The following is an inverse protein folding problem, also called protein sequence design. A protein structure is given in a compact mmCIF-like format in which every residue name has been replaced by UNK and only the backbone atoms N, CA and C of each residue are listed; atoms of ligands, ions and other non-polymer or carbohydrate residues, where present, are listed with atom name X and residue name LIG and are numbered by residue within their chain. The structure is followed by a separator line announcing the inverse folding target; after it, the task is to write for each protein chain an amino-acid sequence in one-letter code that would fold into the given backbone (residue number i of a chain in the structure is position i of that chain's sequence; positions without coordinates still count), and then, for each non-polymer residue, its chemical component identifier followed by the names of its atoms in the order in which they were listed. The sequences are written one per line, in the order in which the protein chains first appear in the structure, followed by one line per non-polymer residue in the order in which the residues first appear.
data_IF_201267806920
#
_entry.id   IF_201267806920
#
_cell.length_a   1.000
_cell.length_b   1.000
_cell.length_c   1.000
_cell.angle_alpha   90.00
_cell.angle_beta   90.00
_cell.angle_gamma   90.00
#
_symmetry.space_group_name_H-M   'P 1'
#
loop_
_entity.id
_entity.type
_entity.pdbx_description
1 polymer ?
#
# COMPACT_ATOMS: atom_id res chain seq x y z
N UNK A 1 4.68 -14.56 54.50
CA UNK A 1 4.21 -13.30 53.48
C UNK A 1 2.72 -13.73 53.09
N UNK A 2 1.78 -13.26 53.46
CA UNK A 2 0.50 -13.42 52.84
C UNK A 2 0.03 -12.32 51.94
N UNK A 3 0.23 -12.18 50.42
CA UNK A 3 -0.13 -11.85 49.41
C UNK A 3 -1.53 -11.42 49.83
N UNK A 4 -1.79 -10.13 50.06
CA UNK A 4 -3.18 -9.61 49.63
C UNK A 4 -4.17 -9.99 48.35
N UNK A 5 -5.26 -10.15 48.58
CA UNK A 5 -6.03 -10.28 47.27
C UNK A 5 -5.88 -9.11 46.45
N UNK A 6 -5.37 -8.05 46.37
CA UNK A 6 -5.18 -6.87 45.47
C UNK A 6 -4.14 -7.04 44.59
N UNK A 7 -3.00 -7.57 45.50
CA UNK A 7 -1.75 -7.98 44.75
C UNK A 7 -1.66 -8.96 43.26
N UNK A 8 -2.49 -9.60 44.07
CA UNK A 8 -2.74 -10.83 43.12
C UNK A 8 -3.16 -10.50 41.49
N UNK A 9 -4.93 -9.41 41.97
CA UNK A 9 -5.11 -9.21 40.93
C UNK A 9 -4.81 -8.19 40.04
N UNK A 10 -3.67 -7.57 40.63
CA UNK A 10 -2.86 -6.70 39.63
C UNK A 10 -1.80 -7.71 38.97
N UNK A 11 -1.13 -8.58 39.95
CA UNK A 11 -0.55 -9.51 38.99
C UNK A 11 -0.76 -10.23 37.62
N UNK A 12 -2.40 -11.00 37.76
CA UNK A 12 -2.72 -11.54 37.07
C UNK A 12 -3.63 -10.14 35.50
N UNK A 13 -4.01 -8.99 36.32
CA UNK A 13 -3.68 -8.31 35.02
C UNK A 13 -2.37 -7.94 34.13
N UNK A 14 -1.40 -7.31 34.67
CA UNK A 14 0.02 -7.57 34.14
C UNK A 14 0.46 -8.74 33.47
N UNK A 15 -0.07 -10.11 33.84
CA UNK A 15 0.13 -11.34 32.64
C UNK A 15 -0.54 -11.22 31.91
N UNK A 16 -1.48 -10.99 32.11
CA UNK A 16 -2.75 -10.89 30.73
C UNK A 16 -2.49 -10.30 29.76
N UNK A 17 -1.80 -8.58 30.15
CA UNK A 17 -1.22 -7.43 29.25
C UNK A 17 0.07 -7.87 28.58
N UNK A 18 1.33 -8.21 29.19
CA UNK A 18 1.89 -8.93 28.22
C UNK A 18 2.40 -9.62 27.25
N UNK A 19 1.77 -10.46 26.91
CA UNK A 19 1.71 -11.31 26.03
C UNK A 19 1.23 -10.80 24.46
N UNK A 20 -0.03 -9.26 24.67
CA UNK A 20 -0.20 -8.04 23.84
C UNK A 20 1.32 -7.46 23.54
N UNK A 21 1.81 -6.62 24.35
CA UNK A 21 3.31 -6.49 24.38
C UNK A 21 4.19 -7.03 23.67
N UNK A 22 4.54 -8.20 24.08
CA UNK A 22 5.64 -9.24 22.84
C UNK A 22 4.96 -9.56 21.79
N UNK A 23 3.67 -10.24 21.28
CA UNK A 23 3.54 -10.54 19.85
C UNK A 23 3.48 -8.98 19.25
N UNK A 24 3.39 -7.78 19.49
CA UNK A 24 3.46 -6.32 19.19
C UNK A 24 5.26 -5.90 18.78
N UNK A 25 5.98 -6.92 19.58
CA UNK A 25 7.87 -6.85 19.54
C UNK A 25 7.94 -7.61 18.39
N UNK A 26 7.62 -8.49 18.29
CA UNK A 26 8.11 -9.84 17.16
C UNK A 26 7.45 -9.89 15.79
N UNK A 27 6.58 -8.86 15.68
CA UNK A 27 5.68 -8.30 14.42
C UNK A 27 6.94 -7.27 13.76
N UNK A 28 7.79 -6.54 14.68
CA UNK A 28 8.25 -5.19 14.10
C UNK A 28 9.44 -6.05 13.78
N UNK A 29 9.94 -7.13 14.37
CA UNK A 29 11.36 -7.99 13.76
C UNK A 29 11.46 -8.40 12.51
N UNK A 30 10.14 -8.92 11.87
CA UNK A 30 10.28 -9.77 10.83
C UNK A 30 8.97 -9.34 9.60
N UNK A 31 8.42 -7.86 9.84
CA UNK A 31 7.56 -7.41 8.96
C UNK A 31 6.43 -8.64 9.26
N UNK A 32 5.43 -8.14 8.61
CA UNK A 32 4.19 -8.55 8.24
C UNK A 32 4.05 -9.86 7.09
N UNK A 33 3.97 -11.30 8.08
CA UNK A 33 3.84 -12.37 7.21
C UNK A 33 3.03 -12.04 5.57
N UNK A 34 3.54 -11.60 4.70
CA UNK A 34 2.45 -11.50 3.37
C UNK A 34 1.69 -12.95 3.08
N UNK A 35 1.87 -14.18 3.07
CA UNK A 35 1.76 -15.46 2.82
C UNK A 35 0.89 -15.58 3.71
N UNK A 36 0.77 -15.29 4.60
CA UNK A 36 -0.60 -15.51 6.09
C UNK A 36 -1.34 -14.31 6.36
N UNK A 37 -1.37 -13.16 5.24
CA UNK A 37 -2.63 -12.39 4.79
C UNK A 37 -4.05 -12.69 4.60
N UNK A 38 -5.04 -12.58 4.75
CA UNK A 38 -6.38 -13.74 4.11
C UNK A 38 -6.52 -12.66 2.50
N UNK A 39 -7.06 -13.16 2.04
CA UNK A 39 -7.07 -12.63 0.23
C UNK A 39 -7.78 -11.24 0.28
N UNK A 40 -8.77 -11.06 1.75
CA UNK A 40 -9.62 -10.25 2.30
C UNK A 40 -9.28 -9.20 1.78
N UNK A 41 -7.88 -8.79 1.81
CA UNK A 41 -6.91 -7.45 2.35
C UNK A 41 -6.54 -7.09 0.69
N UNK A 42 -6.66 -8.24 -0.04
CA UNK A 42 -6.79 -7.60 -1.69
C UNK A 42 -7.96 -6.98 -2.55
N UNK A 43 -8.74 -6.99 -1.42
CA UNK A 43 -10.04 -6.60 -2.02
C UNK A 43 -10.05 -4.80 -2.54
N UNK A 44 -9.03 -3.66 -1.77
CA UNK A 44 -9.14 -2.16 -2.08
C UNK A 44 -8.72 -2.70 -3.29
N UNK A 45 -7.71 -3.15 -3.64
CA UNK A 45 -6.20 -3.02 -4.69
C UNK A 45 -7.57 -3.50 -6.02
N UNK A 46 -7.92 -4.78 -6.05
CA UNK A 46 -9.16 -5.15 -6.89
C UNK A 46 -10.13 -4.07 -7.40
N UNK A 47 -10.50 -3.38 -6.20
CA UNK A 47 -12.06 -2.54 -6.72
C UNK A 47 -11.19 -1.18 -7.49
N UNK A 48 -9.97 -1.26 -7.10
CA UNK A 48 -9.16 -0.17 -7.83
C UNK A 48 -8.97 -0.27 -9.24
N UNK A 49 -8.52 -1.55 -9.71
CA UNK A 49 -8.35 -2.27 -10.82
C UNK A 49 -9.49 -2.19 -11.63
N UNK A 50 -10.90 -2.62 -10.89
CA UNK A 50 -11.92 -2.57 -11.55
C UNK A 50 -12.39 -0.69 -12.02
N UNK A 51 -12.00 -0.15 -11.00
CA UNK A 51 -12.31 1.42 -11.32
C UNK A 51 -11.34 2.11 -12.39
N UNK A 52 -10.20 1.45 -12.43
CA UNK A 52 -9.62 2.12 -13.74
C UNK A 52 -10.21 1.25 -14.73
N UNK A 53 -10.97 0.33 -15.11
CA UNK A 53 -10.94 -0.21 -15.99
C UNK A 53 -12.25 0.24 -16.44
N UNK A 54 -13.45 0.09 -15.71
CA UNK A 54 -14.94 0.24 -15.73
C UNK A 54 -15.11 1.90 -15.68
N UNK A 55 -14.88 2.43 -14.80
CA UNK A 55 -14.87 4.04 -14.87
C UNK A 55 -14.83 4.67 -16.22
N UNK A 56 -13.32 5.30 -16.73
CA UNK A 56 -13.29 5.55 -17.37
C UNK A 56 -14.58 5.48 -18.74
N UNK A 57 -14.92 4.09 -19.12
CA UNK A 57 -15.99 3.76 -20.22
C UNK A 57 -17.58 4.12 -19.94
N UNK A 58 -17.91 4.00 -18.47
CA UNK A 58 -19.47 4.35 -17.88
C UNK A 58 -19.79 5.79 -17.63
N UNK A 59 -18.29 6.72 -16.78
CA UNK A 59 -18.34 7.53 -16.01
C UNK A 59 -17.29 8.53 -16.41
N UNK A 60 -17.35 8.48 -17.68
CA UNK A 60 -15.30 9.79 -17.97
C UNK A 60 -15.59 10.77 -17.40
N UNK A 61 -16.56 11.68 -17.34
CA UNK A 61 -16.52 12.81 -16.55
C UNK A 61 -16.01 13.04 -15.49
N UNK A 62 -16.76 11.85 -14.18
CA UNK A 62 -16.36 11.69 -13.17
C UNK A 62 -15.15 11.36 -12.85
N UNK A 63 -14.52 10.52 -13.71
CA UNK A 63 -13.01 9.63 -14.03
C UNK A 63 -11.93 10.49 -14.01
N UNK A 64 -12.03 11.55 -14.94
CA UNK A 64 -10.99 12.60 -15.26
C UNK A 64 -10.93 13.49 -14.29
N UNK A 65 -12.03 13.79 -13.23
CA UNK A 65 -11.80 15.07 -12.55
C UNK A 65 -11.53 14.49 -10.99
N UNK A 66 -11.84 12.75 -11.15
CA UNK A 66 -12.01 12.51 -9.56
C UNK A 66 -10.94 11.42 -9.42
N UNK A 67 -9.71 11.28 -10.40
CA UNK A 67 -9.03 9.18 -10.66
C UNK A 67 -8.22 10.17 -9.46
N UNK A 68 -7.87 10.88 -8.93
CA UNK A 68 -7.13 10.42 -7.77
C UNK A 68 -7.63 10.55 -6.27
N UNK A 69 -8.70 10.98 -6.38
CA UNK A 69 -9.88 10.84 -5.15
C UNK A 69 -9.61 9.71 -4.84
N UNK A 70 -10.57 8.98 -5.73
CA UNK A 70 -10.89 7.65 -6.24
C UNK A 70 -10.02 6.48 -5.87
N UNK A 71 -8.36 7.09 -6.07
CA UNK A 71 -7.47 6.12 -5.99
C UNK A 71 -6.70 6.48 -4.69
N UNK A 72 -6.85 7.73 -3.64
CA UNK A 72 -6.70 7.89 -2.83
C UNK A 72 -7.78 6.99 -1.61
N UNK A 73 -9.17 6.92 -2.11
CA UNK A 73 -10.18 6.54 -1.25
C UNK A 73 -10.01 5.19 -0.89
N UNK A 74 -9.60 4.15 -1.96
CA UNK A 74 -9.35 2.80 -1.70
C UNK A 74 -7.87 2.42 -1.33
N UNK A 75 -7.14 3.55 -1.37
CA UNK A 75 -5.46 3.39 -0.69
C UNK A 75 -5.76 3.54 0.21
N UNK A 76 -6.39 4.48 1.23
CA UNK A 76 -6.94 4.90 2.54
C UNK A 76 -7.71 3.70 3.33
N UNK A 77 -8.46 3.13 2.36
CA UNK A 77 -9.18 2.04 2.52
C UNK A 77 -8.50 0.62 3.09
N UNK A 78 -7.37 0.24 2.27
CA UNK A 78 -6.22 -0.20 2.72
C UNK A 78 -5.41 -0.11 4.05
N UNK A 79 -5.23 1.18 4.12
CA UNK A 79 -4.18 1.56 4.61
C UNK A 79 -4.64 2.19 6.34
N UNK A 80 -6.02 2.27 6.24
CA UNK A 80 -6.61 2.86 7.90
C UNK A 80 -6.66 1.30 8.57
N UNK A 81 -7.27 0.49 8.24
CA UNK A 81 -7.85 -0.62 9.16
C UNK A 81 -6.51 -1.82 9.26
N UNK A 82 -5.79 -1.56 8.52
CA UNK A 82 -4.33 -2.39 8.40
C UNK A 82 -3.38 -1.89 9.84
N UNK A 83 -3.10 -0.59 9.54
CA UNK A 83 -2.43 0.33 10.46
C UNK A 83 -3.35 0.34 11.85
N UNK A 84 -4.84 0.24 12.07
CA UNK A 84 -5.37 0.01 13.24
C UNK A 84 -5.18 -1.72 13.77
N UNK A 85 -5.08 -2.51 13.34
CA UNK A 85 -4.78 -3.91 13.54
C UNK A 85 -3.34 -4.57 13.54
N UNK A 86 -1.67 -3.99 12.47
CA UNK A 86 -0.61 -4.08 12.41
C UNK A 86 -0.30 -3.09 13.26
N UNK A 87 -0.63 -1.93 13.04
CA UNK A 87 0.31 -0.91 13.89
C UNK A 87 0.52 0.20 12.92
N UNK A 88 0.73 1.53 13.08
CA UNK A 88 0.92 2.65 12.03
C UNK A 88 2.44 2.73 11.88
N UNK A 89 3.59 2.12 12.94
CA UNK A 89 4.81 2.11 12.03
C UNK A 89 4.96 1.20 11.03
N UNK A 90 4.44 -0.62 11.16
CA UNK A 90 4.91 -1.29 10.60
C UNK A 90 3.97 -1.05 9.32
N UNK A 91 2.98 -0.02 9.28
CA UNK A 91 2.28 0.29 7.76
C UNK A 91 2.73 1.13 7.42
N UNK A 92 3.15 2.33 8.02
CA UNK A 92 4.05 3.25 7.41
C UNK A 92 5.67 3.03 7.01
N UNK A 93 6.25 2.08 7.79
CA UNK A 93 7.42 1.30 6.79
C UNK A 93 6.89 0.64 5.42
N UNK A 94 6.73 -0.40 5.84
CA UNK A 94 5.88 -0.87 3.93
C UNK A 94 5.55 0.21 3.23
N UNK A 95 4.36 1.23 3.49
CA UNK A 95 4.18 2.28 2.39
C UNK A 95 5.75 2.95 2.11
N UNK A 96 6.45 3.25 2.55
CA UNK A 96 7.75 3.99 2.48
C UNK A 96 8.81 3.00 1.77
N UNK A 97 8.62 2.15 2.14
CA UNK A 97 9.24 1.28 1.22
C UNK A 97 8.89 0.66 0.10
N UNK A 98 7.67 0.31 0.23
CA UNK A 98 7.32 0.31 -1.70
C UNK A 98 7.20 1.83 -2.57
N UNK A 99 6.82 2.70 -1.70
CA UNK A 99 6.73 3.80 -2.54
C UNK A 99 8.01 4.61 -3.09
N UNK A 100 9.16 4.54 -1.71
CA UNK A 100 10.40 4.95 -1.85
C UNK A 100 11.44 3.84 -2.88
N UNK A 101 11.47 2.24 -2.83
CA UNK A 101 12.28 1.45 -3.54
C UNK A 101 11.50 0.89 -4.45
N UNK A 102 10.05 0.65 -4.21
CA UNK A 102 9.83 -0.25 -5.93
C UNK A 102 8.81 1.25 -6.42
N UNK A 103 7.92 2.13 -6.66
CA UNK A 103 7.40 2.79 -7.13
C UNK A 103 8.09 3.92 -7.53
N UNK A 104 8.98 4.62 -6.91
CA UNK A 104 9.95 6.05 -7.17
C UNK A 104 10.39 5.22 -8.67
N UNK A 105 11.74 4.43 -8.39
CA UNK A 105 12.33 4.05 -9.11
C UNK A 105 11.62 3.28 -10.41
N UNK A 106 10.52 2.66 -10.75
CA UNK A 106 10.03 2.52 -11.62
C UNK A 106 9.34 3.57 -12.42
N UNK A 107 8.54 4.52 -11.51
CA UNK A 107 8.02 6.15 -12.28
C UNK A 107 9.77 6.48 -13.07
N UNK A 108 10.97 6.46 -12.60
CA UNK A 108 11.90 7.01 -12.85
C UNK A 108 12.70 6.52 -14.02
N UNK A 109 12.56 4.93 -14.35
CA UNK A 109 12.62 4.25 -15.23
C UNK A 109 11.51 4.38 -16.63
N UNK A 110 10.31 4.59 -16.53
CA UNK A 110 9.42 5.26 -17.28
C UNK A 110 10.11 6.80 -17.72
N UNK A 111 10.23 7.56 -16.70
CA UNK A 111 10.67 8.67 -17.10
C UNK A 111 11.61 8.68 -18.25
N UNK A 112 12.49 8.31 -17.95
CA UNK A 112 14.40 7.89 -18.63
C UNK A 112 13.66 7.14 -19.99
N UNK A 113 12.77 5.97 -20.40
CA UNK A 113 12.32 5.50 -21.47
C UNK A 113 11.60 6.23 -22.33
N UNK A 114 10.47 6.81 -21.84
CA UNK A 114 10.11 8.17 -22.38
C UNK A 114 11.03 8.86 -23.21
N UNK A 115 11.70 9.78 -22.03
CA UNK A 115 12.87 10.58 -22.53
C UNK A 115 13.68 10.33 -23.76
N UNK A 116 14.74 8.87 -23.67
CA UNK A 116 15.63 8.14 -24.46
C UNK A 116 14.69 7.75 -25.86
N UNK A 117 13.43 7.45 -26.04
CA UNK A 117 12.72 6.93 -26.76
C UNK A 117 12.05 8.22 -27.44
N UNK A 118 11.89 8.98 -27.07
CA UNK A 118 10.10 10.01 -27.30
C UNK A 118 10.85 11.38 -27.82
N UNK A 119 12.49 11.41 -27.68
CA UNK A 119 13.23 12.25 -27.49
C UNK A 119 13.99 12.21 -28.90
N UNK A 120 14.30 11.04 -29.46
CA UNK A 120 14.85 10.93 -30.59
C UNK A 120 14.39 11.57 -32.33
N UNK A 121 15.35 12.55 -32.27
CA UNK A 121 14.93 13.68 -33.57
C UNK A 121 15.62 12.76 -34.62
N UNK A 122 14.79 11.91 -35.38
CA UNK A 122 15.39 11.31 -36.87
C UNK A 122 14.90 12.16 -37.89
N UNK A 123 16.08 12.14 -38.53
CA UNK A 123 16.48 13.19 -39.58
C UNK A 123 17.11 12.18 -40.86
N UNK A 124 16.58 12.51 -42.29
CA UNK A 124 16.38 11.82 -43.07
C UNK A 124 15.78 11.98 -44.40
N UNK A 125 16.28 11.42 -45.56
CA UNK A 125 14.84 11.78 -46.73
C UNK A 125 14.23 10.99 -46.62
N UNK A 126 12.85 10.61 -45.79
CA UNK A 126 11.91 9.86 -45.47
C UNK A 126 10.84 10.05 -46.57
N UNK A 127 11.23 9.73 -47.70
CA UNK A 127 10.12 9.44 -48.60
C UNK A 127 8.75 8.66 -48.22
N UNK A 128 7.65 9.08 -47.63
CA UNK A 128 6.90 8.59 -47.58
C UNK A 128 6.22 8.53 -48.85
N UNK A 129 5.90 7.05 -49.71
CA UNK A 129 5.27 7.01 -50.56
C UNK A 129 4.09 5.89 -50.00
N UNK A 130 2.85 6.81 -50.15
CA UNK A 130 1.63 6.04 -49.64
C UNK A 130 1.33 5.15 -51.27
N UNK A 131 0.95 3.77 -50.31
CA UNK A 131 0.06 2.76 -51.55
C UNK A 131 -1.76 3.29 -51.43
#
# INVERSE_FOLDING_TARGET
MRLDRGSRLGLLGALLLAPGLSQAAATVAHGVDAAALSLWWGLPFAAMLLSIALLPLFAPGLWHHHQGKIAGGWALLFLLPFSAIYGAGVTADAALHTLLQEYLPFVLLLTALYTVSGGIAVRGNLHGSPA
#
